data_IF_001341200862
#
_entry.id   IF_001341200862
#
_cell.length_a   1.000
_cell.length_b   1.000
_cell.length_c   1.000
_cell.angle_alpha   90.00
_cell.angle_beta   90.00
_cell.angle_gamma   90.00
#
_symmetry.space_group_name_H-M   'P 1'
#
loop_
_entity.id
_entity.type
_entity.pdbx_description
1 polymer ?
#
# COMPACT_ATOMS: atom_id res chain seq x y z
N UNK A 1 -8.07 -17.61 2.63
CA UNK A 1 -9.31 -16.84 3.65
C UNK A 1 -10.05 -15.76 2.95
N UNK A 2 -11.44 -16.15 2.05
CA UNK A 2 -12.10 -15.18 1.91
C UNK A 2 -13.03 -14.06 2.67
N UNK A 3 -12.46 -12.99 2.33
CA UNK A 3 -13.07 -11.81 2.99
C UNK A 3 -14.56 -11.70 3.24
N UNK A 4 -15.42 -12.50 2.92
CA UNK A 4 -16.70 -12.65 2.98
C UNK A 4 -17.52 -11.69 3.72
N UNK A 5 -17.59 -10.11 3.00
CA UNK A 5 -18.20 -9.40 4.08
C UNK A 5 -19.81 -9.43 4.24
N UNK A 6 -20.08 -10.22 5.36
CA UNK A 6 -21.57 -10.75 5.35
C UNK A 6 -22.64 -9.78 5.16
N UNK A 7 -22.61 -8.44 5.03
CA UNK A 7 -23.32 -7.52 5.17
C UNK A 7 -24.09 -6.97 3.64
N UNK A 8 -24.79 -8.14 2.76
CA UNK A 8 -25.54 -8.20 1.94
C UNK A 8 -26.51 -6.39 1.72
N UNK A 9 -27.06 -6.28 3.16
CA UNK A 9 -28.41 -5.29 3.03
C UNK A 9 -27.78 -3.83 3.31
N UNK A 10 -26.54 -3.56 3.94
CA UNK A 10 -25.86 -2.12 4.49
C UNK A 10 -26.39 -0.72 3.61
N UNK A 11 -26.18 -1.04 2.71
CA UNK A 11 -25.54 -0.09 1.80
C UNK A 11 -26.54 0.16 1.15
N UNK A 12 -27.78 0.77 0.74
CA UNK A 12 -28.59 1.34 0.37
C UNK A 12 -29.56 0.73 -0.70
N UNK A 13 -30.47 1.17 -1.90
CA UNK A 13 -31.45 0.56 -2.47
C UNK A 13 -31.09 -0.06 -3.68
N UNK A 14 -31.73 -1.10 -4.28
CA UNK A 14 -31.04 -1.69 -5.31
C UNK A 14 -31.12 -0.60 -6.55
N UNK A 15 -30.74 -0.37 -7.36
CA UNK A 15 -30.78 0.27 -8.12
C UNK A 15 -31.85 -0.40 -9.25
N UNK A 16 -32.55 -1.36 -9.34
CA UNK A 16 -33.36 -1.71 -9.94
C UNK A 16 -34.74 -1.40 -9.23
N UNK A 17 -34.56 -0.78 -7.95
CA UNK A 17 -35.81 0.05 -6.91
C UNK A 17 -36.68 1.34 -7.72
N UNK A 18 -35.53 2.00 -8.13
CA UNK A 18 -35.48 3.11 -8.95
C UNK A 18 -36.04 4.21 -7.07
N UNK A 19 -35.55 3.83 -6.23
CA UNK A 19 -36.12 5.13 -5.47
C UNK A 19 -34.75 5.35 -4.51
N UNK A 20 -35.03 6.97 -3.80
CA UNK A 20 -34.04 7.93 -3.98
C UNK A 20 -34.01 7.38 -2.38
N UNK A 21 -32.71 7.67 -1.96
CA UNK A 21 -31.80 7.27 -0.48
C UNK A 21 -32.32 8.27 0.18
N UNK A 22 -32.76 9.57 -0.06
CA UNK A 22 -32.87 10.65 0.64
C UNK A 22 -34.04 10.48 1.15
N UNK A 23 -35.40 10.31 0.69
CA UNK A 23 -36.39 11.22 0.84
C UNK A 23 -37.44 9.51 -0.02
N UNK A 24 -36.61 8.84 -0.49
CA UNK A 24 -37.65 6.80 -0.31
C UNK A 24 -38.73 7.09 -1.42
N UNK A 25 -38.47 8.32 -1.87
CA UNK A 25 -39.70 8.34 -3.36
C UNK A 25 -39.36 7.97 -4.37
N UNK A 26 -39.94 7.47 -5.51
CA UNK A 26 -39.58 6.56 -6.81
C UNK A 26 -39.37 7.35 -7.48
N UNK A 27 -38.34 7.62 -8.31
CA UNK A 27 -37.59 8.53 -9.49
C UNK A 27 -38.11 7.75 -10.54
N UNK A 28 -38.39 8.53 -11.80
CA UNK A 28 -38.99 8.50 -13.01
C UNK A 28 -38.14 7.62 -13.62
N UNK A 29 -37.40 7.45 -13.96
CA UNK A 29 -36.04 6.84 -14.71
C UNK A 29 -34.55 6.63 -13.59
N UNK A 30 -34.70 4.82 -13.68
CA UNK A 30 -33.44 4.31 -13.31
C UNK A 30 -32.26 4.93 -13.64
N UNK A 31 -31.74 5.59 -12.06
CA UNK A 31 -30.12 6.67 -12.22
C UNK A 31 -29.30 5.54 -12.82
N UNK A 32 -27.97 6.02 -13.77
CA UNK A 32 -27.17 5.36 -14.88
C UNK A 32 -25.85 5.55 -13.63
N UNK A 33 -25.94 7.29 -13.12
CA UNK A 33 -24.88 8.15 -12.80
C UNK A 33 -25.20 8.83 -11.29
N UNK A 34 -24.51 9.55 -10.74
CA UNK A 34 -24.31 10.63 -9.73
C UNK A 34 -25.61 11.28 -10.18
N UNK A 35 -26.46 12.06 -9.62
CA UNK A 35 -27.86 12.43 -9.97
C UNK A 35 -28.49 12.97 -8.99
N UNK A 36 -29.27 14.03 -8.99
CA UNK A 36 -30.42 15.18 -8.33
C UNK A 36 -31.48 14.33 -8.36
N UNK A 37 -32.24 14.47 -6.92
CA UNK A 37 -33.10 13.93 -6.88
C UNK A 37 -34.46 14.81 -7.22
N UNK A 38 -35.20 14.61 -8.24
CA UNK A 38 -36.84 15.35 -8.35
C UNK A 38 -37.69 15.97 -7.36
N UNK A 39 -37.85 15.64 -5.89
CA UNK A 39 -38.67 15.35 -5.42
C UNK A 39 -37.81 16.18 -3.77
N UNK A 40 -36.84 16.05 -3.57
CA UNK A 40 -35.67 16.26 -2.27
C UNK A 40 -34.39 17.06 -2.78
N UNK A 41 -34.36 17.34 -4.22
CA UNK A 41 -32.98 17.91 -4.54
C UNK A 41 -31.64 18.05 -4.27
N UNK A 42 -31.80 16.63 -3.30
CA UNK A 42 -30.50 15.98 -2.90
C UNK A 42 -29.69 15.30 -3.76
N UNK A 43 -28.24 14.96 -3.73
CA UNK A 43 -27.80 14.44 -4.70
C UNK A 43 -27.55 12.93 -3.93
N UNK A 44 -27.86 11.71 -5.12
CA UNK A 44 -26.98 10.20 -4.97
C UNK A 44 -26.18 10.30 -5.55
N UNK A 45 -25.65 8.88 -5.52
CA UNK A 45 -24.74 8.19 -6.49
C UNK A 45 -25.26 6.41 -6.54
N UNK A 46 -24.88 6.27 -7.30
CA UNK A 46 -24.88 4.81 -8.24
C UNK A 46 -23.70 4.40 -7.88
N UNK A 47 -23.20 3.27 -6.95
CA UNK A 47 -21.90 2.18 -7.05
C UNK A 47 -22.67 1.10 -7.41
N UNK A 48 -21.48 -0.19 -7.30
CA UNK A 48 -21.49 -1.43 -7.68
C UNK A 48 -21.20 -2.00 -5.97
N UNK A 49 -21.43 -3.00 -5.54
CA UNK A 49 -21.13 -3.47 -4.16
C UNK A 49 -19.55 -3.82 -4.03
N UNK A 50 -18.97 -4.36 -3.51
CA UNK A 50 -17.76 -5.52 -3.92
C UNK A 50 -18.13 -6.55 -3.38
N UNK A 51 -19.39 -7.08 -2.49
CA UNK A 51 -19.78 -8.18 -2.49
C UNK A 51 -20.14 -9.24 -3.19
N UNK A 52 -21.55 -8.64 -3.63
CA UNK A 52 -21.92 -9.47 -4.73
C UNK A 52 -22.02 -8.38 -6.11
N UNK A 53 -21.28 -7.14 -6.19
CA UNK A 53 -20.99 -6.58 -7.96
C UNK A 53 -22.62 -6.19 -7.97
N UNK A 54 -23.65 -5.72 -7.49
CA UNK A 54 -25.08 -5.38 -7.49
C UNK A 54 -24.83 -4.05 -7.43
N UNK A 55 -25.65 -2.75 -8.24
CA UNK A 55 -25.61 -1.62 -8.51
C UNK A 55 -26.62 -1.22 -7.46
N UNK A 56 -26.24 -0.62 -6.42
CA UNK A 56 -26.99 0.66 -5.65
C UNK A 56 -26.65 2.14 -5.90
N UNK A 57 -27.92 2.64 -5.29
CA UNK A 57 -28.30 3.82 -5.11
C UNK A 57 -28.00 4.17 -4.04
N UNK A 58 -27.22 5.20 -3.29
CA UNK A 58 -26.99 5.79 -1.88
C UNK A 58 -26.74 6.95 -2.04
N UNK A 59 -26.79 7.15 -0.69
CA UNK A 59 -26.10 8.48 -0.20
C UNK A 59 -24.77 9.11 -0.41
N UNK A 60 -24.18 10.50 -0.58
CA UNK A 60 -22.42 10.20 -0.33
C UNK A 60 -21.95 9.54 1.04
N UNK A 61 -22.24 9.52 1.98
CA UNK A 61 -21.83 8.43 3.06
C UNK A 61 -21.95 6.91 2.59
N UNK A 62 -22.79 6.42 2.08
CA UNK A 62 -22.82 5.73 1.23
C UNK A 62 -21.86 5.30 0.25
N UNK A 63 -21.98 6.38 -0.76
CA UNK A 63 -20.99 6.01 -1.44
C UNK A 63 -19.17 5.86 -1.34
N UNK A 64 -19.41 6.89 -0.26
CA UNK A 64 -17.79 6.42 0.50
C UNK A 64 -17.62 5.19 1.52
N UNK A 65 -18.70 4.74 2.00
CA UNK A 65 -18.55 3.28 2.98
C UNK A 65 -18.39 2.00 1.30
N UNK A 66 -19.30 2.29 0.16
CA UNK A 66 -19.09 1.63 -0.66
C UNK A 66 -17.23 1.24 -1.44
N UNK A 67 -16.62 2.95 -1.27
CA UNK A 67 -15.53 2.85 -2.14
C UNK A 67 -14.53 2.31 -0.90
N UNK A 68 -14.43 2.75 0.30
CA UNK A 68 -13.53 2.15 1.35
C UNK A 68 -13.98 0.39 1.28
N UNK A 69 -14.94 -0.17 0.95
CA UNK A 69 -15.39 -1.68 1.12
C UNK A 69 -14.28 -2.20 -0.45
N UNK A 70 -14.64 -1.54 -1.27
CA UNK A 70 -13.60 -1.61 -2.57
C UNK A 70 -11.94 -1.52 -2.13
N UNK A 71 -11.76 -0.57 -1.60
CA UNK A 71 -10.06 -0.26 -1.12
C UNK A 71 -10.18 -1.71 -0.22
N UNK A 72 -10.77 -2.10 0.52
CA UNK A 72 -10.70 -3.18 1.24
C UNK A 72 -10.21 -4.33 0.43
N UNK A 73 -11.28 -4.51 -0.11
CA UNK A 73 -11.49 -5.44 -1.27
C UNK A 73 -10.42 -5.73 -2.14
N UNK A 74 -9.85 -4.49 -2.42
CA UNK A 74 -8.80 -4.96 -3.73
C UNK A 74 -7.49 -4.63 -2.86
N UNK A 75 -7.28 -4.43 -1.53
CA UNK A 75 -6.07 -4.34 -0.63
C UNK A 75 -6.19 -6.28 -0.31
N UNK A 76 -6.94 -6.40 0.35
CA UNK A 76 -7.09 -8.39 0.38
C UNK A 76 -6.63 -8.96 -1.07
N UNK A 77 -7.23 -8.79 -2.15
CA UNK A 77 -7.05 -9.62 -3.28
C UNK A 77 -5.12 -9.00 -3.48
N UNK A 78 -5.21 -7.67 -3.50
CA UNK A 78 -3.72 -7.75 -4.26
C UNK A 78 -3.03 -8.45 -3.23
N UNK A 79 -3.33 -8.28 -1.79
CA UNK A 79 -2.11 -8.70 -0.72
C UNK A 79 -2.29 -10.46 -0.76
N UNK A 80 -3.49 -11.07 -1.33
CA UNK A 80 -3.27 -12.58 -1.64
C UNK A 80 -2.78 -12.51 -3.47
N UNK A 81 -2.89 -12.08 -3.94
CA UNK A 81 -2.10 -11.93 -5.55
C UNK A 81 -0.14 -12.32 -5.38
N UNK A 82 -0.28 -10.61 -5.12
CA UNK A 82 1.19 -10.07 -4.45
C UNK A 82 1.78 -10.82 -3.70
N UNK A 83 1.32 -11.87 -2.51
CA UNK A 83 1.81 -12.99 -2.09
C UNK A 83 2.12 -14.51 -3.11
N UNK A 84 1.98 -14.57 -4.16
CA UNK A 84 1.82 -15.49 -5.35
C UNK A 84 3.22 -14.90 -6.14
N UNK A 85 2.51 -13.12 -6.30
CA UNK A 85 4.09 -12.83 -6.85
C UNK A 85 5.31 -13.11 -6.39
N UNK A 86 5.63 -12.63 -5.26
CA UNK A 86 5.98 -12.40 -3.92
C UNK A 86 7.14 -13.63 -4.09
N UNK A 87 6.37 -15.19 -4.20
CA UNK A 87 7.19 -15.99 -4.25
C UNK A 87 7.70 -16.44 -5.53
N UNK A 88 7.40 -15.99 -6.86
CA UNK A 88 8.34 -15.87 -7.88
C UNK A 88 9.79 -14.92 -7.93
N UNK A 89 9.67 -14.12 -7.10
CA UNK A 89 11.15 -13.06 -6.75
C UNK A 89 12.36 -14.26 -6.44
N UNK A 90 13.65 -14.00 -7.23
CA UNK A 90 14.61 -14.74 -6.32
C UNK A 90 14.92 -14.65 -5.37
N UNK A 91 14.49 -15.67 -4.38
CA UNK A 91 14.58 -15.75 -3.08
C UNK A 91 16.00 -16.50 -2.57
N UNK A 92 16.97 -15.71 -3.03
CA UNK A 92 18.48 -16.14 -2.67
C UNK A 92 18.74 -16.38 -1.55
N UNK A 93 18.13 -15.57 -1.00
CA UNK A 93 18.31 -15.30 1.02
C UNK A 93 17.82 -16.27 1.63
N UNK A 94 18.68 -17.67 2.39
CA UNK A 94 18.12 -18.32 2.91
C UNK A 94 17.65 -18.11 4.80
N UNK A 95 18.02 -16.97 4.61
CA UNK A 95 17.34 -16.05 6.21
C UNK A 95 15.90 -16.06 5.43
N UNK A 96 15.24 -15.19 4.51
CA UNK A 96 14.52 -14.50 4.25
C UNK A 96 13.34 -16.04 4.11
N UNK A 97 13.61 -17.34 3.39
CA UNK A 97 12.76 -18.27 3.13
C UNK A 97 12.69 -18.88 4.63
N UNK A 98 13.42 -19.16 5.60
CA UNK A 98 13.13 -19.96 6.40
C UNK A 98 12.17 -18.72 7.31
N UNK A 99 12.57 -17.16 7.69
CA UNK A 99 11.70 -16.66 8.80
C UNK A 99 10.40 -16.46 7.71
N UNK A 100 10.10 -16.32 6.85
CA UNK A 100 8.84 -16.22 6.18
C UNK A 100 8.14 -17.20 5.81
N UNK A 101 8.42 -18.35 5.64
CA UNK A 101 7.42 -19.51 5.92
C UNK A 101 7.45 -20.23 7.24
N UNK A 102 8.15 -19.73 8.45
CA UNK A 102 7.74 -19.79 9.91
C UNK A 102 7.16 -18.38 10.14
N UNK A 103 7.03 -17.28 9.62
CA UNK A 103 5.58 -16.59 9.84
C UNK A 103 4.45 -16.63 9.15
N UNK A 104 4.52 -17.05 8.11
CA UNK A 104 3.41 -17.09 7.17
C UNK A 104 2.70 -18.49 8.10
N UNK A 105 3.22 -19.30 8.55
CA UNK A 105 2.61 -20.69 9.64
C UNK A 105 2.16 -20.17 10.40
N UNK A 106 2.74 -19.09 11.42
CA UNK A 106 2.63 -18.68 12.41
C UNK A 106 1.00 -17.65 12.20
N UNK A 107 1.37 -16.94 11.20
CA UNK A 107 0.52 -16.05 10.93
C UNK A 107 -1.20 -17.29 10.52
N UNK A 108 -0.96 -17.97 9.92
CA UNK A 108 -2.08 -18.96 9.60
C UNK A 108 -2.73 -19.41 10.62
N UNK A 109 -1.95 -19.44 12.01
CA UNK A 109 -2.66 -20.35 12.65
C UNK A 109 -3.24 -18.96 13.91
N UNK A 110 -2.88 -17.81 13.48
CA UNK A 110 -3.31 -16.81 14.43
C UNK A 110 -2.66 -16.41 15.63
N UNK A 111 -1.12 -16.92 15.58
CA UNK A 111 -0.08 -16.68 16.80
C UNK A 111 0.60 -15.34 15.74
N UNK A 112 -0.05 -14.30 15.93
CA UNK A 112 0.15 -12.90 15.65
C UNK A 112 1.16 -12.45 15.88
N UNK A 113 1.38 -12.44 17.03
CA UNK A 113 2.87 -11.90 17.78
C UNK A 113 4.20 -12.66 17.50
N UNK A 114 3.90 -14.00 17.25
CA UNK A 114 5.15 -15.25 16.97
C UNK A 114 5.13 -14.61 15.56
N UNK A 115 4.09 -14.08 14.38
CA UNK A 115 4.67 -14.12 13.35
C UNK A 115 5.31 -12.61 13.00
N UNK A 116 5.00 -11.85 13.95
CA UNK A 116 5.35 -10.90 14.07
C UNK A 116 7.01 -10.81 14.36
N UNK A 117 6.76 -11.71 15.49
CA UNK A 117 8.53 -12.02 15.92
C UNK A 117 9.56 -12.46 14.94
N UNK A 118 8.83 -13.17 14.07
CA UNK A 118 9.81 -14.15 13.08
C UNK A 118 9.87 -12.84 11.76
N UNK A 119 9.19 -12.26 11.42
CA UNK A 119 9.59 -11.04 10.39
C UNK A 119 10.67 -10.13 10.95
N UNK A 120 10.89 -9.83 12.67
CA UNK A 120 11.68 -8.65 13.11
C UNK A 120 13.07 -9.34 13.20
N UNK A 121 12.99 -10.83 13.35
CA UNK A 121 14.44 -11.70 13.55
C UNK A 121 14.50 -11.59 11.68
N UNK A 122 13.87 -11.87 10.99
CA UNK A 122 13.97 -12.35 9.39
C UNK A 122 15.17 -10.48 8.76
N UNK A 123 14.23 -9.74 9.06
CA UNK A 123 14.47 -8.35 8.92
C UNK A 123 15.73 -8.03 9.49
N UNK A 124 16.10 -8.00 10.60
CA UNK A 124 17.42 -7.95 11.23
C UNK A 124 18.92 -8.88 10.62
N UNK A 125 18.38 -10.11 10.41
CA UNK A 125 19.51 -11.10 9.22
C UNK A 125 19.08 -10.22 7.81
N UNK A 126 18.77 -10.06 7.41
CA UNK A 126 18.76 -9.39 5.95
C UNK A 126 20.07 -8.09 6.26
N UNK A 127 19.27 -7.35 6.68
CA UNK A 127 20.36 -6.40 7.39
C UNK A 127 22.12 -6.11 7.60
N UNK A 128 21.92 -7.16 8.44
CA UNK A 128 23.25 -8.08 8.96
C UNK A 128 24.23 -8.81 7.81
N UNK A 129 23.21 -9.04 6.93
CA UNK A 129 24.10 -9.88 5.50
C UNK A 129 23.87 -8.60 4.39
N UNK A 130 23.40 -7.28 4.77
CA UNK A 130 23.59 -6.58 3.59
C UNK A 130 23.04 -6.81 2.55
N UNK A 131 21.80 -8.00 2.78
CA UNK A 131 20.70 -7.61 1.68
C UNK A 131 19.22 -7.15 2.49
N UNK A 132 19.38 -5.45 1.71
CA UNK A 132 18.34 -4.91 2.12
C UNK A 132 17.06 -4.87 1.03
N UNK A 133 17.33 -5.82 -0.15
CA UNK A 133 16.95 -5.83 -1.22
C UNK A 133 15.66 -7.05 0.12
N UNK A 134 15.91 -7.78 0.71
CA UNK A 134 15.15 -8.78 1.44
C UNK A 134 14.71 -8.08 2.27
N UNK A 135 15.35 -7.27 2.92
CA UNK A 135 14.83 -6.71 3.96
C UNK A 135 13.53 -5.40 3.35
N UNK A 136 13.39 -5.21 2.29
CA UNK A 136 12.38 -3.74 2.28
C UNK A 136 11.59 -4.98 2.17
N UNK A 137 11.50 -6.34 1.18
CA UNK A 137 10.27 -7.20 1.08
C UNK A 137 10.13 -7.91 2.54
N UNK A 138 10.38 -7.91 3.06
CA UNK A 138 9.64 -8.76 4.46
C UNK A 138 9.24 -7.74 4.88
N UNK A 139 9.83 -6.24 5.20
CA UNK A 139 8.69 -4.99 5.46
C UNK A 139 7.69 -5.26 4.95
N UNK A 140 7.58 -5.41 3.07
CA UNK A 140 6.23 -5.88 2.52
C UNK A 140 5.53 -6.46 3.23
N UNK A 141 5.63 -7.90 3.41
CA UNK A 141 5.24 -9.13 4.40
C UNK A 141 4.60 -8.59 5.65
N UNK A 142 5.69 -7.78 6.20
CA UNK A 142 4.47 -6.96 7.76
C UNK A 142 3.76 -5.91 7.47
N UNK A 143 3.70 -5.27 6.59
CA UNK A 143 2.60 -4.46 5.92
C UNK A 143 1.56 -5.37 5.83
N UNK A 144 1.69 -6.47 4.85
CA UNK A 144 0.57 -6.79 4.68
C UNK A 144 -0.06 -7.81 5.57
N UNK A 145 0.74 -8.32 6.69
CA UNK A 145 0.43 -8.88 8.16
C UNK A 145 -0.72 -7.82 8.60
N UNK A 146 -0.35 -6.74 9.06
CA UNK A 146 -0.59 -5.45 9.54
C UNK A 146 -2.03 -5.03 9.06
N UNK A 147 -2.31 -5.13 7.53
CA UNK A 147 -3.44 -4.88 6.66
C UNK A 147 -4.88 -6.08 7.38
N UNK A 148 -4.30 -7.19 7.93
CA UNK A 148 -5.41 -8.15 8.01
C UNK A 148 -5.49 -8.40 9.02
N UNK A 149 -4.63 -7.60 10.24
CA UNK A 149 -5.02 -7.72 11.13
C UNK A 149 -6.21 -6.32 11.72
N UNK A 150 -6.01 -5.67 10.77
CA UNK A 150 -7.14 -4.42 10.78
C UNK A 150 -6.06 -3.25 11.23
N UNK A 151 -4.54 -3.23 11.13
CA UNK A 151 -3.72 -2.32 11.61
C UNK A 151 -3.54 -1.27 10.55
N UNK A 152 -4.23 -0.65 10.06
CA UNK A 152 -3.85 0.06 8.45
C UNK A 152 -2.78 1.16 8.88
N UNK A 153 -3.32 1.61 9.84
CA UNK A 153 -2.35 2.75 9.92
C UNK A 153 -0.93 2.88 9.70
N UNK A 154 -0.50 1.46 10.69
CA UNK A 154 1.04 1.05 10.77
C UNK A 154 1.29 0.16 9.39
N UNK A 155 0.24 0.05 8.49
CA UNK A 155 0.42 -0.72 7.37
C UNK A 155 1.16 0.51 6.59
N UNK A 156 0.31 1.41 6.39
CA UNK A 156 0.47 2.80 6.03
C UNK A 156 1.89 3.33 6.40
N UNK A 157 2.47 3.50 7.13
CA UNK A 157 3.42 3.80 8.26
C UNK A 157 4.76 2.73 7.12
N UNK A 158 4.75 1.28 6.92
CA UNK A 158 5.68 0.20 6.45
C UNK A 158 5.42 1.17 5.02
N UNK A 159 4.09 0.86 4.07
CA UNK A 159 4.40 1.95 2.60
C UNK A 159 5.36 2.70 2.87
N UNK A 160 4.92 3.25 3.75
CA UNK A 160 5.94 5.00 3.15
C UNK A 160 7.52 4.32 3.47
N UNK A 161 7.85 3.46 4.11
CA UNK A 161 9.39 3.39 4.70
C UNK A 161 9.48 2.61 3.19
N UNK A 162 9.03 1.80 2.84
CA UNK A 162 9.03 0.63 1.44
C UNK A 162 9.06 1.64 0.31
N UNK A 163 8.28 2.66 -0.20
CA UNK A 163 8.00 3.54 -0.92
C UNK A 163 9.36 4.46 -1.36
N UNK A 164 9.97 4.62 0.28
CA UNK A 164 11.49 5.20 0.58
C UNK A 164 12.41 4.68 0.08
N UNK A 165 12.86 3.13 0.25
CA UNK A 165 13.54 2.09 0.03
C UNK A 165 13.76 2.27 -1.73
N UNK A 166 12.48 2.08 -2.18
CA UNK A 166 12.17 2.19 -3.73
C UNK A 166 12.84 3.56 -4.50
N UNK A 167 12.63 4.77 -3.79
CA UNK A 167 12.95 5.79 -3.86
C UNK A 167 14.52 6.21 -4.10
N UNK A 168 15.13 5.18 -3.03
CA UNK A 168 16.72 5.29 -2.74
C UNK A 168 17.50 4.20 -3.58
N UNK A 169 17.05 3.12 -4.48
CA UNK A 169 17.07 2.34 -5.46
C UNK A 169 17.87 1.07 -4.27
N UNK A 170 17.25 0.75 -3.18
CA UNK A 170 17.92 -0.35 -2.21
C UNK A 170 18.15 -1.53 -3.25
N UNK A 171 19.49 -2.24 -3.02
CA UNK A 171 19.86 -3.32 -2.95
C UNK A 171 20.52 -4.16 -2.25
N UNK A 172 21.35 -5.16 -2.71
CA UNK A 172 22.14 -5.86 -1.87
C UNK A 172 23.64 -5.12 -1.86
N UNK A 173 24.16 -5.39 -0.83
CA UNK A 173 25.76 -4.46 -1.03
C UNK A 173 26.73 -5.08 -1.64
N UNK A 174 26.40 -6.86 -2.00
CA UNK A 174 27.43 -7.16 -3.27
C UNK A 174 27.22 -6.82 -4.64
N UNK A 175 25.90 -7.00 -4.69
CA UNK A 175 25.43 -5.68 -6.34
C UNK A 175 25.95 -4.89 -6.35
N UNK A 176 26.18 -4.34 -5.50
CA UNK A 176 26.42 -2.41 -5.37
C UNK A 176 27.65 -2.95 -5.40
N UNK A 177 28.52 -3.04 -4.75
CA UNK A 177 29.87 -3.56 -4.93
C UNK A 177 30.13 -3.96 -6.22
N UNK A 178 29.90 -5.18 -7.04
CA UNK A 178 29.86 -5.30 -8.10
C UNK A 178 29.98 -3.95 -9.11
N UNK A 179 28.60 -2.95 -8.81
CA UNK A 179 28.09 -2.41 -9.74
C UNK A 179 29.59 -0.82 -9.76
N UNK A 180 29.77 -0.51 -8.82
CA UNK A 180 30.96 0.14 -8.55
C UNK A 180 32.29 -0.08 -9.00
N UNK A 181 32.72 -1.89 -9.12
CA UNK A 181 33.53 -2.33 -9.07
C UNK A 181 33.78 -2.22 -10.88
N UNK A 182 32.25 -2.28 -11.95
CA UNK A 182 32.60 -2.59 -13.23
C UNK A 182 31.90 -0.95 -14.03
N UNK A 183 32.29 0.04 -12.82
CA UNK A 183 32.02 1.32 -13.37
C UNK A 183 30.79 1.66 -13.82
N UNK A 184 30.07 0.72 -13.36
CA UNK A 184 27.88 1.42 -13.85
C UNK A 184 27.98 2.29 -12.56
N UNK A 185 28.67 2.28 -11.50
CA UNK A 185 27.82 3.40 -10.22
C UNK A 185 29.18 4.25 -9.64
N UNK A 186 28.98 5.69 -9.39
CA UNK A 186 29.96 6.50 -8.27
C UNK A 186 30.66 5.58 -7.05
N UNK A 187 31.96 5.38 -7.10
CA UNK A 187 32.37 4.86 -5.64
C UNK A 187 32.19 5.64 -4.34
N UNK A 188 31.58 6.34 -4.47
CA UNK A 188 30.80 7.41 -3.07
C UNK A 188 30.30 6.17 -2.79
N UNK A 189 29.48 5.03 -3.54
CA UNK A 189 28.37 3.71 -2.77
C UNK A 189 28.64 3.18 -2.51
N UNK A 190 29.89 2.97 -2.31
CA UNK A 190 30.87 1.48 -1.83
C UNK A 190 30.53 1.09 -0.30
N UNK A 191 29.99 0.05 0.13
CA UNK A 191 29.99 -0.30 1.65
C UNK A 191 28.58 0.82 1.69
N UNK A 192 27.39 1.13 0.98
CA UNK A 192 26.11 1.54 0.91
C UNK A 192 25.04 0.82 0.23
N UNK A 193 23.94 0.64 0.78
CA UNK A 193 23.16 -0.33 -0.08
C UNK A 193 21.76 0.64 -1.01
N UNK A 194 22.62 2.06 -1.33
CA UNK A 194 21.47 2.94 -2.33
C UNK A 194 22.41 2.87 -3.44
N UNK A 195 21.41 2.33 -4.56
CA UNK A 195 21.53 2.42 -6.11
C UNK A 195 20.96 3.27 -6.28
N UNK A 196 21.48 5.04 -6.18
CA UNK A 196 20.18 6.03 -7.18
C UNK A 196 20.12 5.77 -8.82
N UNK A 197 21.38 5.16 -9.65
CA UNK A 197 21.14 5.05 -10.20
C UNK A 197 20.83 3.81 -11.55
N UNK A 198 19.90 3.06 -10.31
CA UNK A 198 19.18 1.93 -10.54
C UNK A 198 17.77 2.17 -10.88
N UNK A 199 17.48 3.74 -10.57
CA UNK A 199 16.48 4.73 -10.85
C UNK A 199 15.02 4.35 -10.18
N UNK A 200 14.47 5.56 -9.77
CA UNK A 200 13.08 5.48 -9.24
C UNK A 200 12.29 4.34 -9.74
N UNK A 201 12.16 3.40 -8.97
CA UNK A 201 10.80 2.06 -9.50
C UNK A 201 9.88 2.17 -8.32
N UNK A 202 8.63 3.08 -8.34
CA UNK A 202 7.75 2.52 -7.71
C UNK A 202 6.85 1.14 -7.81
N UNK A 203 6.81 0.47 -7.24
CA UNK A 203 5.94 -0.65 -7.74
C UNK A 203 4.11 -0.26 -7.89
N UNK A 204 4.06 -0.26 -9.15
CA UNK A 204 2.33 0.40 -9.13
C UNK A 204 0.82 -0.22 -7.86
N UNK A 205 1.20 -1.48 -7.78
CA UNK A 205 0.66 -2.19 -6.64
C UNK A 205 0.71 -1.68 -5.10
N UNK A 206 1.88 -1.60 -4.56
CA UNK A 206 2.33 -0.62 -3.27
C UNK A 206 1.67 0.77 -3.54
N UNK A 207 1.95 1.16 -4.40
CA UNK A 207 1.33 2.53 -4.65
C UNK A 207 -0.36 2.49 -4.31
N UNK A 208 -1.16 1.70 -4.82
CA UNK A 208 -2.32 1.09 -5.38
C UNK A 208 -2.68 1.13 -3.72
N UNK A 209 -1.88 -0.08 -2.98
CA UNK A 209 -2.33 -0.02 -1.67
C UNK A 209 -2.21 1.09 -0.66
N UNK A 210 -1.04 2.01 -0.73
CA UNK A 210 -1.04 3.39 0.02
C UNK A 210 -2.47 4.03 -0.26
N UNK A 211 -3.16 4.15 -1.31
CA UNK A 211 -4.07 4.77 -1.85
C UNK A 211 -5.21 4.18 -0.99
N UNK A 212 -5.18 2.95 -1.15
CA UNK A 212 -6.02 2.23 -0.97
C UNK A 212 -6.40 2.09 0.66
N UNK A 213 -5.38 1.99 1.50
CA UNK A 213 -5.08 2.47 3.18
C UNK A 213 -5.50 3.95 3.58
N UNK A 214 -5.56 4.96 3.00
CA UNK A 214 -5.82 5.70 2.69
C UNK A 214 -7.30 6.36 2.70
N UNK A 215 -7.68 5.37 1.35
CA UNK A 215 -8.97 5.33 1.61
C UNK A 215 -9.96 5.03 2.87
N UNK A 216 -9.77 4.05 3.33
CA UNK A 216 -9.98 3.22 4.40
C UNK A 216 -10.03 3.93 5.27
N UNK A 217 -8.52 4.75 5.92
CA UNK A 217 -9.08 5.39 6.71
C UNK A 217 -9.07 6.88 6.79
N UNK A 218 -9.61 7.44 5.74
CA UNK A 218 -10.20 9.21 5.11
C UNK A 218 -9.06 10.20 5.53
N UNK A 219 -7.43 9.46 5.63
CA UNK A 219 -6.44 10.30 5.94
C UNK A 219 -6.40 12.11 4.82
N UNK A 220 -6.57 12.67 5.11
CA UNK A 220 -6.29 13.85 4.79
C UNK A 220 -4.47 13.65 4.21
N UNK A 221 -4.23 14.75 3.62
CA UNK A 221 -2.72 15.83 3.31
C UNK A 221 -1.26 15.60 4.24
N UNK A 222 -2.34 16.35 5.22
CA UNK A 222 -1.62 17.14 6.54
C UNK A 222 -0.73 15.47 7.16
N UNK A 223 -2.43 15.17 7.82
CA UNK A 223 -1.67 13.66 8.45
C UNK A 223 -1.40 12.54 7.65
N UNK A 224 -1.27 12.66 6.49
CA UNK A 224 -0.03 11.62 5.37
C UNK A 224 1.05 11.72 5.51
N UNK A 225 1.54 13.57 5.60
CA UNK A 225 2.80 13.98 5.91
C UNK A 225 3.31 13.65 6.81
N UNK A 226 3.12 14.03 8.05
CA UNK A 226 3.20 13.44 9.43
C UNK A 226 3.72 12.33 9.87
N UNK A 227 2.47 10.96 9.12
CA UNK A 227 2.93 9.62 9.09
C UNK A 227 3.95 9.66 8.14
N UNK A 228 4.14 9.96 7.06
CA UNK A 228 5.01 9.33 6.02
C UNK A 228 6.63 10.08 6.89
N UNK A 229 6.72 11.34 7.47
CA UNK A 229 7.73 11.35 8.20
C UNK A 229 8.17 11.38 9.05
N UNK A 230 7.62 11.05 9.96
CA UNK A 230 7.52 9.86 11.27
C UNK A 230 8.32 8.60 10.93
N UNK A 231 7.83 7.88 9.72
CA UNK A 231 8.25 6.89 8.96
C UNK A 231 9.80 7.05 8.98
N UNK A 232 10.04 7.70 8.18
CA UNK A 232 10.88 7.88 6.91
C UNK A 232 12.26 8.34 7.96
N UNK A 233 12.59 9.13 9.05
CA UNK A 233 13.08 10.39 9.19
C UNK A 233 14.23 9.12 10.46
N UNK A 234 13.73 8.04 10.92
CA UNK A 234 14.51 7.48 11.56
C UNK A 234 15.74 6.57 10.49
N UNK A 235 15.52 6.53 9.77
CA UNK A 235 15.86 5.53 8.58
C UNK A 235 16.93 6.53 7.70
N UNK A 236 16.18 7.78 7.46
CA UNK A 236 17.54 9.06 7.00
C UNK A 236 18.46 8.91 8.07
N UNK A 237 18.24 9.61 8.90
CA UNK A 237 19.21 9.64 10.11
C UNK A 237 19.96 8.73 10.43
N UNK A 238 19.53 6.87 10.60
CA UNK A 238 20.23 6.12 10.86
C UNK A 238 21.31 5.27 9.34
N UNK A 239 20.75 5.30 8.27
CA UNK A 239 21.25 4.82 7.08
C UNK A 239 21.91 5.79 6.36
N UNK A 240 22.19 7.10 6.39
CA UNK A 240 22.15 8.49 5.43
C UNK A 240 21.65 8.46 4.28
N UNK A 241 20.65 8.20 3.97
CA UNK A 241 20.27 8.40 2.79
C UNK A 241 20.97 9.03 2.13
N UNK A 242 20.67 8.80 0.49
CA UNK A 242 20.84 9.77 -0.56
C UNK A 242 19.94 10.97 -0.86
N UNK A 243 18.62 10.75 -0.11
CA UNK A 243 17.58 11.71 -0.57
C UNK A 243 16.88 12.03 0.83
N UNK A 244 16.79 13.22 1.07
CA UNK A 244 16.36 14.01 2.10
C UNK A 244 14.80 14.07 2.24
N UNK A 245 14.34 14.30 4.01
CA UNK A 245 12.70 14.09 3.60
C UNK A 245 12.29 15.42 2.91
N UNK A 246 12.56 16.53 2.49
CA UNK A 246 12.57 17.93 1.44
C UNK A 246 12.24 17.15 0.01
N UNK A 247 13.48 15.86 -0.45
CA UNK A 247 13.63 15.39 -1.50
C UNK A 247 12.04 14.08 -1.73
N UNK A 248 11.92 13.63 -0.75
CA UNK A 248 11.02 12.31 -0.17
C UNK A 248 9.64 12.58 -0.43
N UNK A 249 9.26 13.34 0.78
CA UNK A 249 8.17 14.05 0.80
C UNK A 249 7.05 14.41 -0.38
N UNK A 250 7.20 15.30 -0.84
CA UNK A 250 6.43 15.86 -2.26
C UNK A 250 6.33 14.72 -3.21
N UNK A 251 7.35 13.48 -2.97
CA UNK A 251 7.00 12.24 -3.83
C UNK A 251 5.86 11.34 -3.12
N UNK A 252 5.76 11.18 -2.11
CA UNK A 252 4.88 10.51 -1.35
C UNK A 252 3.55 10.59 -1.08
N UNK A 253 3.81 12.37 -1.11
CA UNK A 253 2.03 13.01 -1.22
C UNK A 253 1.66 12.85 -2.86
N UNK A 254 2.48 12.36 -3.86
CA UNK A 254 1.88 12.57 -5.07
C UNK A 254 1.60 10.87 -5.70
N UNK A 255 2.23 10.31 -4.82
CA UNK A 255 1.92 8.95 -4.60
C UNK A 255 0.35 8.96 -4.03
N UNK A 256 0.64 9.34 -2.78
CA UNK A 256 -0.65 9.09 -2.42
C UNK A 256 -1.92 9.38 -2.99
N UNK A 257 -1.97 10.89 -2.92
CA UNK A 257 -2.84 11.67 -3.69
C UNK A 257 -2.87 12.01 -5.04
N UNK A 258 -1.76 11.99 -5.48
CA UNK A 258 -2.22 12.36 -7.43
C UNK A 258 -2.93 11.51 -7.85
N UNK A 259 -3.15 11.73 -8.99
CA UNK A 259 -4.10 11.05 -10.36
C UNK A 259 -3.63 10.78 -11.42
N UNK A 260 -2.33 10.69 -11.45
CA UNK A 260 -1.51 9.78 -12.58
C UNK A 260 -0.49 9.11 -11.54
N UNK A 261 -0.42 8.28 -12.58
CA UNK A 261 0.75 6.66 -12.58
C UNK A 261 2.53 7.78 -12.10
N UNK A 262 2.88 7.53 -11.28
CA UNK A 262 4.16 8.67 -10.65
C UNK A 262 4.98 8.06 -11.67
N UNK A 263 5.25 9.51 -12.42
CA UNK A 263 6.04 9.87 -13.50
C UNK A 263 7.72 9.43 -13.04
N UNK A 264 8.38 9.59 -13.95
CA UNK A 264 9.53 9.02 -13.25
C UNK A 264 9.72 10.65 -12.30
N UNK A 265 10.39 10.78 -11.50
CA UNK A 265 10.80 11.34 -10.45
C UNK A 265 12.21 11.71 -10.62
N UNK A 266 12.52 12.48 -11.28
CA UNK A 266 14.44 12.62 -11.36
C UNK A 266 14.59 13.70 -10.02
N UNK A 267 15.39 12.47 -8.94
CA UNK A 267 15.80 13.33 -8.16
C UNK A 267 16.76 14.02 -8.36
N UNK A 268 17.42 15.10 -7.51
CA UNK A 268 18.37 16.28 -7.63
C UNK A 268 19.50 15.17 -7.53
N UNK A 269 20.06 15.39 -9.40
CA UNK A 269 21.54 14.98 -9.61
C UNK A 269 22.19 15.74 -8.31
N UNK A 270 22.97 14.82 -7.40
CA UNK A 270 23.79 15.23 -6.59
C UNK A 270 25.63 14.77 -7.51
#
# INVERSE_FOLDING_TARGET
MTYVDKNKSEFGYLQKDAKCPNCHEALAKIPKRKSKCPHCEKVFYVRTRPSDREKVIVTEEGALAIEQAWAKYHLYQETAEWGEAIKNLPKDSPAYEKAHSLAKAASASGEHDKAWGYFNKARMKAAKAGDFFAYRNITLDMATHLIKEGREKQALSMHCEIHYYDMCGLDKLDNVKLMVEAGFINPRYLGNPWNPERGFRLVPGIVNATRDLMKIMEINQNDFKQIALKAIEPIISSMKGPVTPNDTLPVLVEIAFGTNEPKEIKLPTY
#
